data_IF_846313168510
#
_entry.id   IF_846313168510
#
_cell.length_a   1.000
_cell.length_b   1.000
_cell.length_c   1.000
_cell.angle_alpha   90.00
_cell.angle_beta   90.00
_cell.angle_gamma   90.00
#
_symmetry.space_group_name_H-M   'P 1'
#
loop_
_entity.id
_entity.type
_entity.pdbx_description
1 polymer ?
#
# COMPACT_ATOMS: atom_id res chain seq x y z
N UNK A 1 -16.18 -0.68 -9.07
CA UNK A 1 -15.20 -0.49 -8.39
C UNK A 1 -14.67 0.92 -9.34
N UNK A 2 -14.35 2.07 -8.55
CA UNK A 2 -14.46 3.27 -9.14
C UNK A 2 -12.73 3.29 -9.46
N UNK A 3 -12.25 4.13 -10.89
CA UNK A 3 -11.50 3.86 -11.80
C UNK A 3 -10.04 4.69 -11.00
N UNK A 4 -10.72 5.52 -10.26
CA UNK A 4 -9.36 6.09 -8.99
C UNK A 4 -8.85 5.39 -8.19
N UNK A 5 -9.68 4.27 -7.67
CA UNK A 5 -9.33 3.46 -6.42
C UNK A 5 -7.79 2.43 -6.93
N UNK A 6 -7.99 1.90 -8.13
CA UNK A 6 -7.39 1.33 -9.01
C UNK A 6 -5.87 2.07 -9.53
N UNK A 7 -6.17 2.99 -9.96
CA UNK A 7 -5.25 3.98 -10.29
C UNK A 7 -4.31 4.27 -9.13
N UNK A 8 -5.03 4.80 -8.12
CA UNK A 8 -3.97 4.77 -6.56
C UNK A 8 -3.21 3.52 -6.04
N UNK A 9 -3.70 2.64 -6.43
CA UNK A 9 -3.67 1.18 -5.94
C UNK A 9 -2.18 0.41 -6.98
N UNK A 10 -2.11 0.86 -8.42
CA UNK A 10 -1.22 0.56 -9.64
C UNK A 10 -0.05 1.56 -9.36
N UNK A 11 -0.42 2.79 -9.04
CA UNK A 11 0.44 3.80 -8.84
C UNK A 11 1.40 3.58 -7.20
N UNK A 12 0.68 3.28 -6.17
CA UNK A 12 1.23 3.05 -4.97
C UNK A 12 2.69 1.66 -4.60
N UNK A 13 1.55 0.54 -5.41
CA UNK A 13 2.43 -0.76 -5.96
C UNK A 13 4.00 -0.53 -6.07
N UNK A 14 4.35 0.47 -6.89
CA UNK A 14 5.49 0.80 -7.37
C UNK A 14 6.50 0.96 -5.98
N UNK A 15 7.64 0.33 -5.87
CA UNK A 15 8.72 0.17 -4.61
C UNK A 15 9.12 1.96 -4.58
N UNK A 16 9.31 2.37 -5.74
CA UNK A 16 10.33 3.74 -5.54
C UNK A 16 8.94 5.13 -4.91
N UNK A 17 7.94 5.08 -5.73
CA UNK A 17 6.43 5.56 -5.35
C UNK A 17 6.15 5.79 -4.01
N UNK A 18 6.21 4.19 -3.34
CA UNK A 18 5.82 3.96 -2.02
C UNK A 18 7.24 4.04 -1.11
N UNK A 19 8.48 3.93 -1.19
CA UNK A 19 9.12 4.43 -0.71
C UNK A 19 9.55 6.26 -0.17
N UNK A 20 9.49 6.94 -1.37
CA UNK A 20 8.86 8.22 -1.58
C UNK A 20 8.29 8.90 -0.69
N UNK A 21 6.68 8.25 -0.78
CA UNK A 21 5.60 8.51 -0.14
C UNK A 21 5.49 7.96 1.51
N UNK A 22 6.42 7.34 1.98
CA UNK A 22 6.61 7.04 3.07
C UNK A 22 7.43 7.83 3.62
N UNK A 23 8.97 8.36 2.89
CA UNK A 23 10.28 9.35 3.14
C UNK A 23 9.02 10.65 3.29
N UNK A 24 8.38 10.98 2.41
CA UNK A 24 7.69 12.47 2.80
C UNK A 24 6.85 12.25 3.62
N UNK A 25 5.90 11.36 4.40
CA UNK A 25 4.96 11.42 4.78
C UNK A 25 4.99 10.73 6.64
N UNK A 26 6.76 10.03 6.56
CA UNK A 26 6.62 9.27 8.07
C UNK A 26 8.10 10.14 8.43
N UNK A 27 8.81 10.60 7.48
CA UNK A 27 10.43 10.57 7.77
C UNK A 27 10.71 11.99 7.38
N UNK A 28 9.71 13.32 6.89
CA UNK A 28 10.09 14.66 6.81
C UNK A 28 10.86 14.56 6.24
N UNK A 29 10.45 14.04 4.60
CA UNK A 29 11.53 14.12 3.77
C UNK A 29 12.50 13.64 3.55
N UNK A 30 13.26 12.77 5.19
CA UNK A 30 13.88 12.05 5.03
C UNK A 30 14.11 10.75 4.09
N UNK A 31 15.66 10.30 3.55
CA UNK A 31 15.25 9.32 2.98
C UNK A 31 15.93 7.99 3.37
N UNK A 32 14.86 7.72 4.41
CA UNK A 32 15.27 6.37 5.57
C UNK A 32 14.88 5.06 5.05
N UNK A 33 13.57 4.88 3.70
CA UNK A 33 13.18 3.40 3.23
C UNK A 33 13.66 3.77 1.65
N UNK A 34 14.84 2.74 1.16
CA UNK A 34 15.25 2.89 -0.35
C UNK A 34 13.96 1.33 -0.83
N UNK A 35 13.81 2.26 -2.09
CA UNK A 35 13.11 0.70 -2.84
C UNK A 35 13.99 -0.50 -3.11
N UNK A 36 15.06 -0.49 -2.64
CA UNK A 36 15.47 -1.84 -2.82
C UNK A 36 15.52 -2.67 -1.41
N UNK A 37 15.23 -1.85 -0.44
CA UNK A 37 14.87 -2.95 0.81
C UNK A 37 13.66 -2.67 1.14
N UNK A 38 12.32 -3.05 0.40
CA UNK A 38 11.37 -3.26 0.37
C UNK A 38 11.11 -4.30 -0.45
N UNK A 39 10.35 -5.81 0.03
CA UNK A 39 9.15 -6.52 -0.60
C UNK A 39 8.26 -6.72 -0.96
N UNK A 40 7.90 -6.22 -2.06
CA UNK A 40 6.20 -6.59 -1.90
C UNK A 40 5.46 -7.49 -1.55
N UNK A 41 4.38 -7.77 -0.33
CA UNK A 41 3.70 -8.99 -0.23
C UNK A 41 2.85 -8.79 -0.73
N UNK A 42 1.80 -7.47 -1.02
CA UNK A 42 0.46 -7.53 -1.49
C UNK A 42 0.46 -6.29 -2.27
N UNK A 43 -0.15 -5.80 -2.99
CA UNK A 43 -0.58 -4.17 -3.78
C UNK A 43 0.16 -3.08 -3.08
N UNK A 44 -0.49 -3.17 -1.63
CA UNK A 44 -0.45 -2.48 -0.79
C UNK A 44 -0.21 -2.58 0.51
N UNK A 45 0.82 -3.61 0.43
CA UNK A 45 1.76 -4.07 1.41
C UNK A 45 3.34 -4.45 1.50
N UNK A 46 4.08 -3.54 1.96
CA UNK A 46 5.81 -3.28 1.36
C UNK A 46 6.00 -3.96 2.91
N UNK A 47 6.95 -5.15 2.94
CA UNK A 47 7.92 -6.21 3.69
C UNK A 47 9.41 -4.69 3.62
N UNK A 48 9.96 -3.90 5.05
CA UNK A 48 11.06 -3.11 5.05
C UNK A 48 11.53 -4.37 5.58
N UNK A 49 13.13 -4.14 5.53
CA UNK A 49 14.22 -4.96 6.05
C UNK A 49 13.81 -6.16 6.90
N UNK A 50 12.83 -7.02 6.13
CA UNK A 50 12.08 -8.11 6.29
C UNK A 50 11.66 -8.42 8.27
N UNK A 51 11.51 -7.07 8.74
CA UNK A 51 11.28 -7.09 10.09
C UNK A 51 9.29 -6.28 10.23
N UNK A 52 9.90 -5.47 9.27
CA UNK A 52 7.97 -4.47 9.26
C UNK A 52 7.76 -4.49 8.13
N UNK A 53 6.12 -4.82 8.16
CA UNK A 53 5.09 -4.40 7.08
C UNK A 53 4.65 -2.72 7.25
N UNK A 54 5.08 -2.43 6.05
CA UNK A 54 3.95 -0.51 5.60
C UNK A 54 3.04 -1.22 5.01
N UNK A 55 1.83 -0.71 5.61
CA UNK A 55 0.44 -0.76 4.96
C UNK A 55 0.09 0.52 4.75
N UNK A 56 -0.59 0.26 3.69
CA UNK A 56 -1.68 1.78 2.93
C UNK A 56 -2.88 0.89 3.46
N UNK A 57 -3.64 1.92 4.47
CA UNK A 57 -5.31 1.46 5.03
C UNK A 57 -6.16 2.10 4.43
N UNK A 58 -5.80 3.13 3.94
CA UNK A 58 -6.62 4.93 3.15
C UNK A 58 -6.96 4.53 1.86
N UNK A 59 -6.77 3.05 1.44
CA UNK A 59 -6.70 2.67 -0.16
C UNK A 59 -8.62 2.03 -0.02
N UNK A 60 -8.65 1.49 0.98
CA UNK A 60 -9.72 1.47 1.04
C UNK A 60 -11.42 2.11 1.31
N UNK A 61 -11.10 3.55 1.25
CA UNK A 61 -12.45 3.97 1.08
C UNK A 61 -13.97 3.84 -0.11
N UNK A 62 -14.24 2.22 0.76
CA UNK A 62 -15.20 1.39 -0.03
C UNK A 62 -16.39 1.99 0.52
N UNK A 63 -17.03 2.62 -0.28
CA UNK A 63 -18.07 3.90 -0.47
C UNK A 63 -19.15 2.86 -0.19
N UNK A 64 -19.33 1.39 -0.49
CA UNK A 64 -20.74 0.92 -0.09
C UNK A 64 -19.66 -0.72 0.22
N UNK A 65 -20.19 -1.56 1.36
CA UNK A 65 -20.20 -2.74 1.61
C UNK A 65 -20.94 -3.55 0.38
N UNK A 66 -20.16 -3.93 -0.56
CA UNK A 66 -20.47 -5.17 -1.23
C UNK A 66 -20.71 -6.38 -0.42
N UNK A 67 -21.90 -6.62 -0.06
CA UNK A 67 -22.17 -7.73 0.22
C UNK A 67 -22.22 -9.01 -0.23
N UNK A 68 -22.02 -8.64 -1.85
CA UNK A 68 -21.89 -10.00 -2.87
C UNK A 68 -20.25 -10.57 -3.15
N UNK A 69 -19.27 -10.04 -2.21
CA UNK A 69 -18.39 -11.23 -2.04
C UNK A 69 -18.59 -11.81 -1.14
N UNK A 70 -18.28 -13.06 -1.83
CA UNK A 70 -18.10 -14.32 -0.83
C UNK A 70 -17.35 -14.46 -0.19
N UNK A 71 -18.42 -14.82 1.50
CA UNK A 71 -17.52 -15.13 2.44
C UNK A 71 -16.93 -16.16 2.72
N UNK A 72 -15.85 -16.39 2.98
CA UNK A 72 -15.07 -17.67 3.04
C UNK A 72 -15.45 -18.10 4.12
N UNK A 73 -16.79 -18.97 4.98
CA UNK A 73 -16.79 -19.57 6.14
C UNK A 73 -16.16 -20.77 5.98
N UNK A 74 -15.14 -21.10 6.99
CA UNK A 74 -14.75 -22.08 7.37
C UNK A 74 -15.52 -23.01 7.72
#
# INVERSE_FOLDING_TARGET
>A
MGKSNAAVKNWISVKERFADFYNGTVFDGRQVVRAEELHRYRDVIMRWKGKMDLVILACENQEKVHYAMPVRNN
#
